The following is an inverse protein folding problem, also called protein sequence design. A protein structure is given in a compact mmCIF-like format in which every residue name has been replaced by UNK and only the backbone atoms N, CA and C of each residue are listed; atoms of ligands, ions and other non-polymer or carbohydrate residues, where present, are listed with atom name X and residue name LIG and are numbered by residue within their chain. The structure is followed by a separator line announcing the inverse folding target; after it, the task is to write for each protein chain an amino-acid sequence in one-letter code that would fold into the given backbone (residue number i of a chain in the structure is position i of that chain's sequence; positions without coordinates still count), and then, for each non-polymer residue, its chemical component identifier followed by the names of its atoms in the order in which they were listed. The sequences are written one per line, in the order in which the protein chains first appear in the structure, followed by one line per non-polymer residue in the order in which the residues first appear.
data_IF_404102681070
#
_entry.id   IF_404102681070
#
_cell.length_a   1.000
_cell.length_b   1.000
_cell.length_c   1.000
_cell.angle_alpha   90.00
_cell.angle_beta   90.00
_cell.angle_gamma   90.00
#
_symmetry.space_group_name_H-M   'P 1'
#
loop_
_entity.id
_entity.type
_entity.pdbx_description
1 polymer ?
#
# COMPACT_ATOMS: atom_id res chain seq x y z
N UNK A 1 -33.87 2.40 21.38
CA UNK A 1 -33.81 2.14 20.11
C UNK A 1 -33.54 2.98 18.96
N UNK A 2 -32.51 3.34 18.74
CA UNK A 2 -32.30 4.11 17.38
C UNK A 2 -31.89 3.57 16.18
N UNK A 3 -33.05 3.98 15.20
CA UNK A 3 -33.07 2.82 14.00
C UNK A 3 -31.26 3.73 13.30
N UNK A 4 -30.47 2.59 13.18
CA UNK A 4 -29.75 2.45 12.51
C UNK A 4 -30.17 2.42 10.99
N UNK A 5 -29.99 3.86 10.27
CA UNK A 5 -31.09 4.42 8.84
C UNK A 5 -29.84 3.61 8.32
N UNK A 6 -30.11 2.44 7.88
CA UNK A 6 -29.28 1.72 6.36
C UNK A 6 -28.99 2.62 5.19
N UNK A 7 -27.69 3.23 4.85
CA UNK A 7 -27.29 3.93 4.27
C UNK A 7 -27.52 3.31 2.79
N UNK A 8 -28.54 2.98 2.25
CA UNK A 8 -28.77 2.67 0.66
C UNK A 8 -27.75 3.55 0.03
N UNK A 9 -26.60 3.49 -0.12
CA UNK A 9 -25.80 3.66 -0.67
C UNK A 9 -25.40 3.11 -2.05
N UNK A 10 -25.76 3.29 -2.74
CA UNK A 10 -25.06 3.12 -4.66
C UNK A 10 -24.21 2.49 -4.77
N UNK A 11 -24.10 1.27 -4.96
CA UNK A 11 -22.42 0.53 -4.90
C UNK A 11 -21.68 1.04 -6.16
N UNK A 12 -20.32 1.13 -5.84
CA UNK A 12 -19.25 1.73 -7.31
C UNK A 12 -19.27 1.06 -8.04
N UNK A 13 -19.57 1.41 -9.35
CA UNK A 13 -19.50 0.80 -10.90
C UNK A 13 -18.42 1.74 -11.52
N UNK A 14 -16.59 1.33 -11.22
CA UNK A 14 -16.27 2.24 -11.71
C UNK A 14 -15.89 1.71 -13.45
N UNK A 15 -15.87 2.74 -14.27
CA UNK A 15 -15.52 2.26 -15.58
C UNK A 15 -14.17 2.13 -16.24
N UNK A 16 -13.19 2.10 -15.15
CA UNK A 16 -11.82 2.27 -15.41
C UNK A 16 -11.15 2.04 -14.14
N UNK A 17 -10.39 1.76 -13.80
CA UNK A 17 -8.91 1.28 -12.69
C UNK A 17 -8.85 2.93 -12.11
N UNK A 18 -8.85 4.11 -12.73
CA UNK A 18 -8.21 4.85 -12.24
C UNK A 18 -9.76 6.02 -11.69
N UNK A 19 -11.09 5.14 -11.77
CA UNK A 19 -11.65 5.67 -11.44
C UNK A 19 -12.35 5.04 -9.76
N UNK A 20 -11.58 4.10 -9.18
CA UNK A 20 -10.94 3.18 -8.27
C UNK A 20 -10.44 4.04 -7.14
N UNK A 21 -10.97 4.80 -6.12
CA UNK A 21 -10.43 5.18 -5.22
C UNK A 21 -8.99 4.02 -4.44
N UNK A 22 -7.88 5.18 -4.04
CA UNK A 22 -6.45 4.59 -3.71
C UNK A 22 -5.30 5.08 -4.57
N UNK A 23 -4.80 4.97 -3.63
CA UNK A 23 -2.79 5.51 -3.96
C UNK A 23 -2.41 4.04 -4.49
N UNK A 24 -2.17 4.31 -5.76
CA UNK A 24 -1.17 3.33 -6.71
C UNK A 24 -0.59 4.03 -7.73
N UNK A 25 0.67 4.77 -7.66
CA UNK A 25 1.49 5.56 -8.72
C UNK A 25 1.50 4.78 -9.90
N UNK A 26 1.89 5.14 -11.11
CA UNK A 26 2.63 4.71 -12.22
C UNK A 26 3.50 4.09 -12.25
N UNK A 27 4.53 4.47 -11.29
CA UNK A 27 5.87 3.98 -11.73
C UNK A 27 5.43 2.69 -10.51
N UNK A 28 4.91 2.75 -9.73
CA UNK A 28 4.45 1.18 -9.13
C UNK A 28 3.90 0.41 -9.70
N UNK A 29 2.43 0.66 -10.42
CA UNK A 29 1.81 -0.26 -11.65
C UNK A 29 2.95 -0.93 -12.56
N UNK A 30 4.09 0.08 -12.92
CA UNK A 30 4.86 -0.47 -13.97
C UNK A 30 5.68 -1.50 -13.21
N UNK A 31 6.10 -1.18 -11.71
CA UNK A 31 7.05 -2.37 -11.30
C UNK A 31 6.08 -3.73 -11.33
N UNK A 32 4.64 -3.67 -10.70
CA UNK A 32 4.28 -4.41 -10.56
C UNK A 32 3.67 -5.42 -11.84
N UNK A 33 3.06 -4.69 -12.98
CA UNK A 33 3.19 -5.78 -14.13
C UNK A 33 4.50 -6.19 -14.31
N UNK A 34 5.93 -5.37 -14.17
CA UNK A 34 7.11 -6.07 -14.85
C UNK A 34 7.31 -7.89 -13.94
N UNK A 35 7.22 -7.28 -12.10
CA UNK A 35 7.38 -8.09 -11.35
C UNK A 35 6.85 -9.42 -11.95
N UNK A 36 5.26 -9.39 -11.88
CA UNK A 36 4.08 -10.32 -12.13
C UNK A 36 4.03 -10.77 -13.55
N UNK A 37 4.83 -10.35 -14.34
CA UNK A 37 4.94 -10.57 -16.06
C UNK A 37 6.48 -11.82 -15.70
N UNK A 38 7.27 -11.13 -15.28
CA UNK A 38 8.39 -11.82 -15.03
C UNK A 38 8.24 -13.30 -14.31
N UNK A 39 7.63 -13.08 -13.37
CA UNK A 39 7.20 -14.52 -12.32
C UNK A 39 6.61 -15.32 -13.68
N UNK A 40 5.08 -15.04 -14.38
CA UNK A 40 4.78 -15.91 -15.15
C UNK A 40 5.49 -16.13 -16.43
N UNK A 41 6.91 -15.33 -17.34
CA UNK A 41 7.42 -15.65 -18.20
C UNK A 41 8.24 -16.57 -17.66
N UNK A 42 8.90 -16.69 -16.69
CA UNK A 42 9.75 -17.74 -15.89
C UNK A 42 8.88 -18.79 -15.66
N UNK A 43 7.43 -18.85 -15.33
CA UNK A 43 6.78 -20.15 -14.74
C UNK A 43 6.82 -20.63 -13.28
N UNK A 44 7.35 -19.20 -12.48
CA UNK A 44 7.54 -19.11 -10.87
C UNK A 44 6.12 -18.93 -10.43
N UNK A 45 5.49 -20.08 -9.45
CA UNK A 45 4.42 -20.34 -9.57
C UNK A 45 4.20 -19.88 -7.83
N UNK A 46 3.19 -19.59 -7.13
CA UNK A 46 2.63 -19.34 -6.29
C UNK A 46 1.36 -18.51 -5.94
N UNK A 47 0.80 -18.52 -4.86
CA UNK A 47 0.17 -17.53 -4.43
C UNK A 47 0.31 -15.56 -4.35
N UNK A 48 -0.78 -15.13 -4.30
CA UNK A 48 -0.86 -13.84 -4.44
C UNK A 48 -1.72 -13.59 -3.16
N UNK A 49 -0.64 -12.50 -2.40
CA UNK A 49 -1.30 -11.97 -0.70
C UNK A 49 -1.12 -10.42 -1.07
N UNK A 50 -2.35 -9.77 -0.78
CA UNK A 50 -2.58 -8.58 -0.37
C UNK A 50 -2.67 -8.09 1.32
N UNK A 51 -1.94 -7.57 2.28
CA UNK A 51 -2.17 -7.26 3.91
C UNK A 51 -3.10 -5.29 3.79
N UNK A 52 -3.92 -5.11 3.80
CA UNK A 52 -4.37 -3.58 3.09
C UNK A 52 -5.17 -3.81 2.26
N UNK A 53 -6.53 -3.61 1.68
CA UNK A 53 -6.46 -3.25 0.36
C UNK A 53 -7.28 -1.87 0.04
N UNK A 54 -7.82 -1.58 0.87
CA UNK A 54 -8.80 -0.56 0.99
C UNK A 54 -10.24 -0.96 0.34
N UNK A 55 -10.05 -0.15 -0.73
CA UNK A 55 -11.19 -0.05 -2.30
C UNK A 55 -10.91 -1.03 -3.58
N UNK A 56 -9.83 -1.12 -3.30
CA UNK A 56 -9.60 -2.42 -4.29
C UNK A 56 -8.27 -2.16 -5.36
N UNK A 57 -7.94 -0.79 -5.59
CA UNK A 57 -7.04 -0.53 -6.68
C UNK A 57 -5.81 -1.38 -7.31
N UNK A 58 -5.28 -1.39 -6.15
CA UNK A 58 -4.18 -2.65 -6.22
C UNK A 58 -4.53 -4.32 -6.28
N UNK A 59 -5.42 -4.57 -5.42
CA UNK A 59 -5.87 -5.45 -5.74
C UNK A 59 -6.41 -6.15 -6.95
N UNK A 60 -7.17 -4.86 -7.38
CA UNK A 60 -7.75 -5.29 -8.93
C UNK A 60 -6.62 -5.29 -9.99
N UNK A 61 -5.38 -4.60 -9.64
CA UNK A 61 -4.54 -4.61 -10.61
C UNK A 61 -3.67 -6.09 -10.43
N UNK A 62 -3.21 -6.29 -9.18
CA UNK A 62 -2.83 -8.20 -9.13
C UNK A 62 -3.84 -8.89 -9.34
N UNK A 63 -4.99 -9.25 -9.41
CA UNK A 63 -6.24 -10.03 -9.72
C UNK A 63 -5.62 -10.63 -11.54
N UNK A 64 -5.29 -9.17 -11.79
CA UNK A 64 -4.98 -9.82 -13.71
C UNK A 64 -4.10 -10.38 -13.59
N UNK A 65 -3.21 -10.76 -13.06
CA UNK A 65 -1.81 -11.84 -12.86
C UNK A 65 -2.15 -13.17 -12.23
N UNK A 66 -3.24 -13.31 -11.65
CA UNK A 66 -3.76 -14.46 -11.22
C UNK A 66 -3.68 -15.73 -12.43
N UNK A 67 -2.87 -16.38 -11.72
CA UNK A 67 -2.89 -18.19 -13.09
C UNK A 67 -3.71 -19.06 -12.27
N UNK A 68 -4.42 -20.01 -13.09
CA UNK A 68 -5.02 -21.21 -12.90
C UNK A 68 -4.39 -21.89 -11.87
N UNK A 69 -4.75 -21.81 -10.65
CA UNK A 69 -4.47 -22.79 -9.03
C UNK A 69 -4.13 -22.05 -8.73
N UNK A 70 -3.92 -20.93 -8.72
CA UNK A 70 -3.04 -20.27 -7.64
C UNK A 70 -4.65 -19.55 -7.03
N UNK A 71 -4.13 -18.83 -5.92
CA UNK A 71 -5.35 -18.39 -4.84
C UNK A 71 -5.02 -16.60 -4.44
N UNK A 72 -5.53 -15.81 -4.64
CA UNK A 72 -5.20 -14.39 -4.42
C UNK A 72 -6.25 -14.35 -3.32
N UNK A 73 -5.17 -14.03 -2.05
CA UNK A 73 -5.62 -13.59 -0.95
C UNK A 73 -6.01 -11.91 -0.50
N UNK A 74 -6.89 -11.47 -0.43
CA UNK A 74 -7.03 -10.19 0.55
C UNK A 74 -7.66 -10.13 2.02
N UNK A 75 -6.49 -9.57 2.82
CA UNK A 75 -6.81 -9.57 4.29
C UNK A 75 -7.07 -7.53 4.74
N UNK A 76 -8.31 -7.51 4.96
CA UNK A 76 -8.71 -6.12 5.56
C UNK A 76 -9.61 -6.23 6.38
N UNK A 77 -9.24 -5.13 7.45
CA UNK A 77 -10.99 -5.08 8.39
C UNK A 77 -11.68 -4.69 7.70
N UNK A 78 -11.59 -4.12 6.55
CA UNK A 78 -12.86 -2.98 6.08
C UNK A 78 -13.23 -2.34 6.93
N UNK A 79 -14.74 -2.62 7.74
CA UNK A 79 -15.60 -1.71 8.55
C UNK A 79 -15.81 -2.40 9.66
N UNK A 80 -14.85 -3.33 9.54
CA UNK A 80 -14.72 -4.01 11.18
C UNK A 80 -14.05 -3.32 12.01
N UNK A 81 -14.24 -3.05 13.55
CA UNK A 81 -13.62 -2.51 14.56
C UNK A 81 -12.00 -2.92 14.47
N UNK A 82 -11.01 -2.00 14.65
CA UNK A 82 -9.89 -1.93 14.75
C UNK A 82 -9.52 -2.60 16.15
N UNK A 83 -8.59 -3.33 15.67
CA UNK A 83 -7.96 -4.13 17.47
C UNK A 83 -7.56 -3.20 18.63
N UNK A 84 -7.12 -1.79 18.57
CA UNK A 84 -6.63 -1.04 19.18
C UNK A 84 -7.07 -0.13 19.05
N UNK A 85 -7.10 1.35 19.40
CA UNK A 85 -7.49 2.93 19.81
C UNK A 85 -6.13 3.50 18.99
N UNK A 86 -5.06 3.20 18.48
CA UNK A 86 -3.81 4.13 17.32
C UNK A 86 -4.49 3.67 15.86
N UNK A 87 -5.16 2.48 15.41
CA UNK A 87 -5.32 1.95 14.26
C UNK A 87 -6.93 2.51 14.11
N UNK A 88 -7.74 2.36 15.65
CA UNK A 88 -9.07 2.89 15.51
C UNK A 88 -8.65 4.50 14.99
N UNK A 89 -7.98 4.91 15.26
CA UNK A 89 -7.91 6.83 15.23
C UNK A 89 -7.06 7.30 13.48
N UNK A 90 -6.13 6.10 13.06
CA UNK A 90 -5.90 6.36 11.95
C UNK A 90 -7.59 5.44 10.90
N UNK A 91 -7.92 4.30 10.88
CA UNK A 91 -9.17 4.40 10.26
C UNK A 91 -10.40 5.18 10.14
N UNK A 92 -10.50 5.95 11.13
CA UNK A 92 -11.49 7.47 11.35
C UNK A 92 -10.72 8.24 10.68
N UNK A 93 -9.83 8.72 9.92
CA UNK A 93 -9.46 9.39 9.81
C UNK A 93 -9.23 9.62 8.06
N UNK A 94 -9.27 8.03 7.69
CA UNK A 94 -8.46 8.10 6.01
C UNK A 94 -9.28 7.16 5.50
N UNK A 95 -10.21 6.06 6.47
CA UNK A 95 -11.04 5.25 5.97
C UNK A 95 -12.26 5.10 5.91
N UNK A 96 -13.45 6.22 6.32
CA UNK A 96 -14.78 6.53 6.71
C UNK A 96 -15.20 6.00 5.51
N UNK A 97 -15.29 6.01 4.43
CA UNK A 97 -15.92 5.32 3.33
C UNK A 97 -15.75 3.91 2.73
N UNK A 98 -14.62 3.19 3.43
CA UNK A 98 -14.48 1.76 3.49
C UNK A 98 -15.50 0.61 3.61
N UNK A 99 -15.83 0.12 2.87
CA UNK A 99 -16.64 -1.00 3.32
C UNK A 99 -16.51 -2.55 2.46
N UNK A 100 -15.97 -3.69 3.27
CA UNK A 100 -16.20 -4.73 2.57
C UNK A 100 -16.78 -4.94 1.60
N UNK A 101 -17.96 -4.70 1.38
CA UNK A 101 -19.36 -4.32 -0.24
C UNK A 101 -18.87 -3.42 -1.53
N UNK A 102 -18.49 -2.30 -1.14
CA UNK A 102 -17.73 -1.38 -1.82
C UNK A 102 -16.48 -2.22 -2.70
N UNK A 103 -15.26 -2.67 -1.42
CA UNK A 103 -14.31 -3.45 -2.16
C UNK A 103 -14.88 -4.71 -3.30
N UNK A 104 -15.71 -5.16 -2.56
CA UNK A 104 -16.39 -6.33 -3.73
C UNK A 104 -17.06 -5.72 -4.84
N UNK A 105 -17.94 -4.56 -4.59
CA UNK A 105 -18.12 -4.17 -6.12
C UNK A 105 -17.35 -3.76 -6.97
N UNK A 106 -16.18 -3.14 -6.61
CA UNK A 106 -15.08 -2.48 -7.10
C UNK A 106 -14.11 -3.75 -7.88
N UNK A 107 -14.24 -4.81 -7.09
CA UNK A 107 -13.53 -5.70 -7.82
C UNK A 107 -14.00 -6.53 -8.80
N UNK A 108 -15.19 -6.90 -8.50
CA UNK A 108 -16.19 -7.68 -9.44
C UNK A 108 -16.78 -6.88 -10.13
N UNK A 109 -16.26 -5.33 -10.86
CA UNK A 109 -16.51 -4.51 -11.66
C UNK A 109 -15.36 -4.88 -13.08
N UNK A 110 -13.97 -5.45 -12.46
CA UNK A 110 -13.21 -6.24 -13.58
C UNK A 110 -12.87 -7.65 -13.57
N UNK A 111 -13.46 -8.35 -12.42
CA UNK A 111 -13.49 -9.60 -12.67
C UNK A 111 -14.67 -10.73 -11.80
N UNK A 112 -14.79 -11.73 -12.31
CA UNK A 112 -15.85 -12.70 -12.44
C UNK A 112 -15.91 -13.27 -11.04
N UNK A 113 -15.14 -13.36 -9.98
CA UNK A 113 -13.95 -14.34 -8.99
C UNK A 113 -13.86 -13.29 -8.29
N UNK A 114 -14.39 -13.40 -6.91
CA UNK A 114 -13.40 -12.93 -5.76
C UNK A 114 -12.25 -13.09 -5.42
N UNK A 115 -11.59 -12.53 -4.66
CA UNK A 115 -10.60 -13.36 -4.12
C UNK A 115 -10.95 -13.68 -3.06
N UNK A 116 -9.87 -14.74 -2.11
CA UNK A 116 -10.06 -15.00 -1.05
C UNK A 116 -10.26 -13.77 0.37
N UNK A 117 -10.89 -13.75 0.57
CA UNK A 117 -11.38 -12.31 1.63
C UNK A 117 -11.20 -12.85 3.31
N UNK A 118 -10.01 -12.52 3.94
CA UNK A 118 -10.02 -12.27 5.40
C UNK A 118 -10.29 -11.48 6.19
N UNK A 119 -11.20 -11.23 6.43
CA UNK A 119 -12.06 -9.56 7.22
C UNK A 119 -11.35 -9.98 8.52
N UNK A 120 -10.01 -9.72 8.66
CA UNK A 120 -9.35 -9.60 10.20
C UNK A 120 -7.93 -9.06 9.81
N UNK A 121 -7.53 -8.49 11.56
CA UNK A 121 -6.13 -8.12 11.57
C UNK A 121 -5.45 -8.99 10.85
N UNK A 122 -4.55 -8.24 10.09
CA UNK A 122 -3.41 -8.71 8.95
C UNK A 122 -2.35 -10.22 10.34
N UNK A 123 -1.96 -9.32 11.06
CA UNK A 123 -1.80 -10.56 11.99
C UNK A 123 -2.19 -12.29 12.53
N UNK A 124 -3.11 -12.16 12.14
CA UNK A 124 -3.84 -13.34 11.67
C UNK A 124 -3.53 -14.02 10.24
N UNK A 125 -3.27 -13.29 9.29
CA UNK A 125 -2.50 -13.94 8.03
C UNK A 125 -2.26 -15.44 7.97
N UNK A 126 -1.15 -15.70 8.45
CA UNK A 126 -0.61 -17.08 8.81
C UNK A 126 -1.63 -18.61 9.16
N UNK A 127 -2.66 -17.99 9.52
CA UNK A 127 -3.66 -19.31 9.58
C UNK A 127 -4.55 -19.47 8.46
N UNK A 128 -4.13 -18.38 7.57
CA UNK A 128 -4.69 -18.49 6.08
C UNK A 128 -3.85 -18.22 4.69
N UNK A 129 -3.19 -18.58 5.02
CA UNK A 129 -2.06 -18.82 3.72
C UNK A 129 -1.23 -19.46 4.27
N UNK A 130 -0.88 -20.39 3.43
CA UNK A 130 0.09 -21.62 3.55
C UNK A 130 1.54 -21.04 3.84
N UNK A 131 2.78 -21.36 4.84
CA UNK A 131 4.00 -21.21 4.17
C UNK A 131 4.41 -21.73 2.77
N UNK A 132 5.72 -20.48 2.49
CA UNK A 132 6.35 -20.48 1.41
C UNK A 132 5.54 -20.57 0.09
N UNK A 133 3.85 -20.34 0.35
CA UNK A 133 3.40 -20.62 -1.00
C UNK A 133 2.53 -19.40 -1.61
N UNK A 134 3.40 -18.08 -1.70
CA UNK A 134 2.85 -17.02 -2.22
C UNK A 134 4.58 -16.63 -2.84
N UNK A 135 3.99 -15.79 -4.15
CA UNK A 135 5.09 -15.60 -5.11
C UNK A 135 5.03 -14.25 -5.15
N UNK A 136 3.74 -13.90 -4.92
CA UNK A 136 4.04 -11.91 -4.39
C UNK A 136 3.18 -11.45 -3.39
N UNK A 137 3.69 -10.79 -1.95
CA UNK A 137 2.78 -10.18 -1.37
C UNK A 137 3.00 -8.67 -0.95
N UNK A 138 1.95 -8.06 -1.08
CA UNK A 138 1.63 -6.55 -1.01
C UNK A 138 1.35 -6.42 0.44
N UNK A 139 2.41 -5.73 0.94
CA UNK A 139 1.68 -4.98 2.51
C UNK A 139 1.43 -3.30 2.35
N UNK A 140 0.07 -3.17 2.64
CA UNK A 140 -0.50 -1.81 2.47
C UNK A 140 -1.58 -1.51 3.94
N UNK A 141 -1.14 -2.21 4.69
CA UNK A 141 -2.27 -2.40 5.97
C UNK A 141 -1.87 -1.16 7.00
N UNK A 142 -1.55 -0.86 7.96
CA UNK A 142 -1.17 -0.01 8.97
C UNK A 142 -0.42 0.56 9.11
N UNK A 143 0.15 1.65 9.36
CA UNK A 143 1.59 2.93 9.70
C UNK A 143 1.82 1.93 10.68
N UNK A 144 1.36 1.77 11.46
CA UNK A 144 2.13 1.44 13.36
C UNK A 144 3.35 0.48 12.89
N UNK A 145 4.29 0.77 13.60
CA UNK A 145 5.41 -0.05 13.88
C UNK A 145 5.48 -1.99 13.80
N UNK A 146 4.74 -1.82 15.33
CA UNK A 146 4.86 -2.86 15.61
C UNK A 146 3.51 -3.98 14.49
N UNK A 147 2.92 -3.13 14.04
CA UNK A 147 1.72 -4.02 13.11
C UNK A 147 2.74 -4.29 11.64
N UNK A 148 3.71 -2.72 11.25
CA UNK A 148 4.37 -3.98 9.95
C UNK A 148 5.09 -4.04 9.90
N UNK A 149 6.31 -4.41 11.33
CA UNK A 149 6.82 -5.45 11.61
C UNK A 149 6.23 -6.95 11.75
N UNK A 150 5.36 -6.96 12.19
CA UNK A 150 4.31 -8.52 12.04
C UNK A 150 3.76 -8.73 11.01
N UNK A 151 3.51 -7.76 10.05
CA UNK A 151 3.38 -8.42 8.49
C UNK A 151 5.04 -8.58 8.01
N UNK A 152 5.50 -7.89 8.19
CA UNK A 152 6.83 -8.15 7.44
C UNK A 152 7.24 -9.76 7.71
N UNK A 153 6.76 -10.24 8.97
CA UNK A 153 7.78 -11.44 9.16
C UNK A 153 6.37 -12.28 9.05
N UNK A 154 5.32 -12.39 8.52
CA UNK A 154 4.09 -13.09 8.24
C UNK A 154 4.70 -13.08 6.59
N UNK A 155 4.93 -12.04 6.09
CA UNK A 155 5.25 -12.07 4.28
C UNK A 155 6.76 -13.11 4.35
N UNK A 156 7.26 -12.67 5.27
CA UNK A 156 8.63 -14.19 5.13
C UNK A 156 8.86 -15.36 5.20
N UNK A 157 7.22 -15.48 6.38
CA UNK A 157 7.00 -17.22 6.58
C UNK A 157 6.06 -17.21 4.70
N UNK A 158 5.30 -16.71 4.47
CA UNK A 158 4.53 -17.12 3.69
C UNK A 158 5.03 -16.93 2.00
N UNK A 159 6.02 -16.46 2.07
CA UNK A 159 6.51 -16.16 0.39
C UNK A 159 7.66 -17.68 0.96
N UNK A 160 7.74 -18.00 -1.01
CA UNK A 160 8.59 -19.22 -1.56
C UNK A 160 9.82 -18.44 -1.89
N UNK A 161 10.88 -19.32 -1.82
CA UNK A 161 12.42 -18.74 -2.54
C UNK A 161 12.53 -17.70 -3.55
N UNK A 162 11.91 -17.47 -4.55
CA UNK A 162 11.54 -16.43 -6.03
C UNK A 162 10.24 -15.11 -5.54
N UNK A 163 9.84 -15.38 -4.09
CA UNK A 163 8.98 -14.18 -3.86
C UNK A 163 9.65 -12.97 -3.37
N UNK A 164 8.64 -12.09 -4.03
CA UNK A 164 8.55 -10.75 -3.77
C UNK A 164 7.60 -10.19 -2.73
N UNK A 165 8.38 -9.55 -1.59
CA UNK A 165 7.59 -8.54 -0.67
C UNK A 165 7.54 -7.03 -0.96
N UNK A 166 5.91 -5.93 -0.90
CA UNK A 166 6.46 -4.85 -1.44
C UNK A 166 5.60 -4.16 0.00
N UNK A 167 6.44 -3.01 0.18
CA UNK A 167 5.26 -2.54 1.22
C UNK A 167 5.36 -1.09 0.71
N UNK A 168 4.30 -0.48 1.13
CA UNK A 168 3.25 0.67 0.73
C UNK A 168 3.97 2.23 1.45
N UNK A 169 3.99 3.18 1.72
CA UNK A 169 4.25 4.41 2.40
C UNK A 169 5.27 4.45 2.92
N UNK A 170 6.15 3.89 2.64
CA UNK A 170 7.65 3.29 2.96
C UNK A 170 8.28 4.94 3.20
N UNK A 171 8.26 5.43 2.17
CA UNK A 171 8.95 6.91 2.34
C UNK A 171 7.98 8.18 2.58
N UNK A 172 6.93 7.82 3.35
CA UNK A 172 5.71 8.36 3.58
C UNK A 172 6.34 9.39 4.91
N UNK A 173 6.05 10.79 5.04
CA UNK A 173 6.95 11.12 6.42
C UNK A 173 5.97 11.17 7.05
N UNK A 174 4.55 10.62 7.30
CA UNK A 174 3.42 10.55 7.97
C UNK A 174 3.58 9.16 8.61
N UNK A 175 4.09 8.01 8.12
CA UNK A 175 4.57 6.97 8.17
C UNK A 175 5.47 6.17 8.92
N UNK A 176 6.93 6.58 9.74
CA UNK A 176 7.84 6.70 10.01
C UNK A 176 8.08 5.17 10.67
N UNK A 177 7.04 4.32 11.13
CA UNK A 177 6.78 3.24 11.91
C UNK A 177 6.99 1.83 10.02
N UNK A 178 6.52 2.43 9.13
CA UNK A 178 6.64 1.83 8.23
C UNK A 178 8.38 1.51 7.50
N UNK A 179 9.09 2.67 7.46
CA UNK A 179 10.40 3.12 7.21
C UNK A 179 11.39 2.00 8.26
N UNK A 180 10.82 2.57 9.45
CA UNK A 180 11.65 1.87 10.62
C UNK A 180 11.49 0.17 10.44
N UNK A 181 10.51 -0.80 10.71
CA UNK A 181 10.08 -1.83 10.29
C UNK A 181 10.82 -2.32 9.07
N UNK A 182 11.04 -1.93 8.12
CA UNK A 182 11.60 -2.42 6.72
C UNK A 182 12.73 -2.07 6.87
N UNK A 183 13.54 -1.22 7.20
CA UNK A 183 14.81 -1.40 7.37
C UNK A 183 15.67 -1.94 8.45
N UNK A 184 14.37 -2.08 9.87
CA UNK A 184 14.84 -3.38 10.80
C UNK A 184 14.95 -4.84 9.95
N UNK A 185 14.23 -4.62 9.15
CA UNK A 185 13.97 -6.29 8.78
C UNK A 185 15.23 -6.73 7.50
N UNK A 186 15.64 -5.50 6.93
CA UNK A 186 16.86 -5.60 5.86
C UNK A 186 18.25 -5.63 7.01
N UNK A 187 18.42 -5.06 8.12
CA UNK A 187 19.19 -5.27 8.87
C UNK A 187 19.19 -6.83 9.65
N UNK A 188 18.62 -7.22 9.94
CA UNK A 188 18.32 -8.33 10.82
C UNK A 188 17.69 -9.69 10.72
N UNK A 189 17.02 -9.48 8.90
CA UNK A 189 16.25 -11.07 8.81
C UNK A 189 16.96 -11.33 7.36
N UNK A 190 17.33 -10.80 6.76
CA UNK A 190 18.01 -10.39 5.85
C UNK A 190 17.34 -10.58 4.59
N UNK A 191 16.42 -9.36 5.02
CA UNK A 191 15.56 -9.33 3.38
C UNK A 191 16.57 -8.11 2.88
N UNK A 192 16.31 -8.52 1.41
CA UNK A 192 17.20 -7.98 -0.06
C UNK A 192 17.05 -6.93 -0.02
N UNK A 193 17.18 -5.60 -0.48
CA UNK A 193 16.78 -4.83 -0.69
C UNK A 193 16.49 -4.84 -2.34
N UNK A 194 15.95 -5.05 -3.22
CA UNK A 194 15.91 -4.75 -4.47
C UNK A 194 15.99 -3.23 -5.48
N UNK A 195 14.44 -2.56 -4.62
CA UNK A 195 14.42 -1.23 -5.96
C UNK A 195 13.26 -0.42 -4.71
N UNK A 196 13.51 0.87 -5.13
CA UNK A 196 12.29 1.83 -3.57
C UNK A 196 11.68 2.57 -5.16
N UNK A 197 10.58 2.95 -4.95
CA UNK A 197 10.32 4.14 -5.55
C UNK A 197 10.07 5.42 -4.83
N UNK A 198 9.11 6.46 -4.99
CA UNK A 198 8.31 7.44 -4.03
C UNK A 198 7.78 6.57 -2.78
N UNK A 199 7.23 5.62 -2.75
CA UNK A 199 6.12 5.47 -2.00
C UNK A 199 6.36 3.98 -1.35
N UNK A 200 7.27 3.03 -2.24
CA UNK A 200 6.88 1.67 -2.20
C UNK A 200 8.09 0.95 -2.15
N UNK A 201 9.13 0.54 -0.96
CA UNK A 201 9.95 -0.56 -1.16
C UNK A 201 9.71 -2.09 -1.62
N UNK A 202 10.84 -2.09 -2.51
CA UNK A 202 10.45 -3.93 -2.91
C UNK A 202 12.21 -4.71 -2.60
N UNK A 203 11.06 -5.91 -1.93
CA UNK A 203 12.46 -6.84 -1.54
C UNK A 203 12.35 -8.28 -1.88
N UNK A 204 13.14 -9.16 -1.35
CA UNK A 204 13.13 -10.56 -1.46
C UNK A 204 14.05 -11.23 -0.02
N UNK A 205 13.94 -12.55 0.37
CA UNK A 205 14.36 -13.00 1.07
C UNK A 205 15.14 -14.20 0.51
N UNK A 206 15.10 -14.45 -0.89
CA UNK A 206 14.78 -15.61 -1.69
C UNK A 206 16.31 -15.47 -2.79
N UNK A 207 16.26 -15.54 -3.95
CA UNK A 207 17.22 -15.39 -5.19
C UNK A 207 17.11 -13.96 -5.53
N UNK A 208 18.02 -13.21 -5.41
CA UNK A 208 18.27 -11.23 -5.85
C UNK A 208 18.88 -11.29 -7.20
N UNK A 209 20.15 -11.59 -7.52
CA UNK A 209 21.30 -11.59 -8.52
C UNK A 209 20.37 -11.32 -9.75
N UNK A 210 19.56 -12.65 -10.20
CA UNK A 210 18.94 -12.44 -11.44
C UNK A 210 17.80 -11.49 -11.58
N UNK A 211 16.99 -11.14 -10.19
CA UNK A 211 15.87 -10.97 -10.36
C UNK A 211 16.61 -8.82 -10.94
N UNK A 212 17.43 -8.62 -9.71
CA UNK A 212 18.12 -7.27 -9.59
C UNK A 212 18.89 -7.10 -10.93
N UNK A 213 19.55 -8.10 -11.56
CA UNK A 213 19.78 -7.91 -13.18
C UNK A 213 18.73 -7.74 -14.38
N UNK A 214 18.04 -8.45 -14.38
CA UNK A 214 16.76 -8.07 -15.14
C UNK A 214 16.17 -6.86 -14.95
N UNK A 215 15.65 -6.32 -13.81
CA UNK A 215 15.33 -5.26 -13.26
C UNK A 215 15.81 -4.26 -14.09
N UNK A 216 17.34 -3.86 -13.73
CA UNK A 216 18.44 -3.22 -14.54
C UNK A 216 18.46 -3.47 -15.82
N UNK A 217 18.31 -4.03 -16.78
CA UNK A 217 17.98 -4.34 -18.29
C UNK A 217 17.04 -3.49 -18.56
N UNK A 218 15.44 -3.89 -17.98
CA UNK A 218 14.10 -3.84 -18.03
C UNK A 218 14.47 -1.76 -17.88
N UNK A 219 14.98 -1.38 -16.46
CA UNK A 219 15.37 -0.05 -16.83
C UNK A 219 16.16 0.84 -17.65
N UNK A 220 16.88 0.51 -18.29
CA UNK A 220 18.15 1.02 -19.44
C UNK A 220 16.64 1.12 -20.46
N UNK A 221 16.29 0.12 -21.00
CA UNK A 221 15.07 0.38 -22.27
C UNK A 221 13.65 1.41 -21.73
N UNK A 222 13.60 1.88 -20.41
CA UNK A 222 12.98 2.56 -20.51
C UNK A 222 13.44 4.50 -20.26
N UNK A 223 12.88 5.37 -20.97
CA UNK A 223 13.40 6.60 -21.07
C UNK A 223 12.22 7.74 -20.20
N UNK A 224 11.29 6.86 -19.15
CA UNK A 224 10.48 7.70 -18.68
C UNK A 224 10.19 7.45 -17.30
N UNK A 225 11.27 7.07 -16.99
CA UNK A 225 11.88 6.37 -15.57
C UNK A 225 13.31 6.80 -15.56
N UNK A 226 13.86 7.90 -14.31
CA UNK A 226 14.78 7.65 -13.65
C UNK A 226 15.35 6.67 -13.17
N UNK A 227 16.04 6.26 -13.11
CA UNK A 227 16.99 5.64 -11.97
C UNK A 227 18.38 5.51 -11.60
N UNK A 228 18.95 5.10 -10.81
CA UNK A 228 20.19 5.01 -10.31
C UNK A 228 20.15 3.91 -9.16
N UNK A 229 21.96 3.58 -8.99
CA UNK A 229 22.10 2.70 -8.08
C UNK A 229 22.47 2.68 -6.51
N UNK A 230 22.64 2.82 -5.49
CA UNK A 230 23.08 2.89 -4.13
C UNK A 230 23.20 0.94 -3.21
N UNK A 231 24.43 1.06 -2.39
CA UNK A 231 24.50 0.30 -1.85
C UNK A 231 24.19 0.42 -0.68
N UNK A 232 23.28 -0.60 -0.11
CA UNK A 232 22.45 -0.76 0.83
C UNK A 232 22.46 -2.52 1.38
N UNK A 233 23.19 -2.23 2.86
CA UNK A 233 23.26 -3.66 3.44
C UNK A 233 24.24 -4.46 2.43
N UNK A 234 25.07 -4.27 2.01
CA UNK A 234 26.03 -4.92 0.87
C UNK A 234 24.83 -5.47 -0.24
N UNK A 235 24.30 -5.17 -0.93
CA UNK A 235 23.36 -5.23 -1.80
C UNK A 235 23.24 -3.79 -2.50
N UNK A 236 23.31 -4.64 -3.95
CA UNK A 236 23.38 -2.49 -5.00
C UNK A 236 21.59 -2.78 -5.54
N UNK A 237 21.05 -1.50 -4.20
CA UNK A 237 19.51 -1.55 -4.27
C UNK A 237 19.70 -0.27 -5.39
N UNK A 238 18.44 0.04 -6.36
CA UNK A 238 18.22 0.44 -7.56
C UNK A 238 16.88 1.52 -6.94
N UNK A 239 17.50 2.77 -7.19
CA UNK A 239 16.03 4.28 -7.07
C UNK A 239 15.65 4.26 -7.62
N UNK A 240 14.13 4.60 -8.03
CA UNK A 240 13.38 4.50 -8.81
C UNK A 240 12.86 5.67 -8.84
N UNK A 241 12.42 7.12 -9.84
CA UNK A 241 11.90 8.25 -9.63
C UNK A 241 11.00 8.09 -11.14
N UNK A 242 9.75 8.07 -10.77
CA UNK A 242 8.52 7.66 -12.45
C UNK A 242 7.65 8.67 -12.54
N UNK A 243 7.72 9.86 -12.17
CA UNK A 243 7.14 11.14 -12.06
C UNK A 243 6.03 11.24 -13.80
N UNK A 244 6.89 10.60 -14.87
CA UNK A 244 6.37 10.54 -15.78
C UNK A 244 5.94 9.03 -16.80
N UNK A 245 5.83 8.17 -15.96
CA UNK A 245 6.11 7.13 -16.17
C UNK A 245 4.54 6.49 -16.55
N UNK A 246 5.07 5.71 -17.98
CA UNK A 246 3.73 5.13 -18.76
C UNK A 246 3.05 3.94 -17.63
N UNK A 247 1.79 4.46 -17.67
CA UNK A 247 0.88 3.30 -16.81
C UNK A 247 0.60 2.03 -17.88
N UNK A 248 0.85 1.12 -17.67
CA UNK A 248 0.79 -0.17 -18.26
C UNK A 248 -0.52 -0.79 -18.60
N UNK A 249 -1.18 -0.91 -19.38
CA UNK A 249 -2.30 -2.14 -19.90
C UNK A 249 -3.03 -2.50 -18.11
N UNK A 250 -4.68 -1.56 -17.78
CA UNK A 250 -5.10 -1.34 -17.18
C UNK A 250 -6.25 -3.06 -17.76
N UNK A 251 -6.65 -3.87 -16.04
CA UNK A 251 -7.90 -4.88 -16.09
C UNK A 251 -8.98 -3.58 -16.77
N UNK A 252 -9.69 -4.06 -17.81
CA UNK A 252 -11.23 -3.96 -18.34
C UNK A 252 -11.89 -3.93 -17.39
N UNK A 253 -12.91 -2.99 -17.43
CA UNK A 253 -14.14 -2.72 -16.44
C UNK A 253 -15.22 -3.40 -17.30
N UNK A 254 -16.25 -4.60 -16.89
CA UNK A 254 -17.64 -4.69 -17.41
C UNK A 254 -17.86 -3.29 -17.67
N UNK A 255 -17.95 -2.24 -17.47
CA UNK A 255 -18.71 -0.89 -17.05
C UNK A 255 -18.23 0.25 -18.14
N UNK A 256 -16.87 0.35 -18.64
CA UNK A 256 -16.42 0.34 -19.49
C UNK A 256 -17.04 1.33 -20.53
N UNK A 257 -17.88 0.63 -21.48
CA UNK A 257 -19.27 1.32 -22.06
C UNK A 257 -20.05 2.47 -21.38
N UNK A 258 -20.15 2.26 -20.11
CA UNK A 258 -21.46 3.51 -19.40
C UNK A 258 -21.59 4.54 -19.33
N UNK A 259 -20.07 4.91 -19.55
CA UNK A 259 -19.59 5.89 -19.17
C UNK A 259 -19.44 6.39 -17.89
N UNK A 260 -18.43 7.29 -17.59
CA UNK A 260 -18.17 7.96 -15.99
C UNK A 260 -19.17 8.02 -15.47
N UNK A 261 -20.28 7.49 -14.36
CA UNK A 261 -20.78 8.18 -13.31
C UNK A 261 -20.73 9.81 -13.44
N UNK A 262 -21.85 10.07 -13.53
CA UNK A 262 -21.54 11.62 -13.00
C UNK A 262 -21.11 11.86 -11.28
N UNK A 263 -20.01 11.93 -11.15
CA UNK A 263 -19.50 12.18 -9.44
C UNK A 263 -20.74 13.47 -8.94
N UNK A 264 -21.64 13.27 -8.11
CA UNK A 264 -22.35 13.81 -7.37
C UNK A 264 -21.49 15.45 -7.36
N UNK A 265 -21.92 16.87 -7.73
CA UNK A 265 -20.48 17.62 -7.33
C UNK A 265 -20.26 18.12 -6.41
N UNK A 266 -18.96 18.00 -6.34
CA UNK A 266 -18.50 18.58 -4.94
C UNK A 266 -19.23 19.04 -4.13
N UNK A 267 -19.67 18.88 -2.49
CA UNK A 267 -20.03 20.49 -1.78
C UNK A 267 -18.74 20.93 -1.38
N UNK A 268 -18.43 22.09 -1.52
CA UNK A 268 -17.86 22.83 -1.89
C UNK A 268 -17.59 23.05 -0.36
N UNK A 269 -16.11 22.76 -0.05
CA UNK A 269 -15.73 22.54 1.81
C UNK A 269 -16.13 23.77 2.35
N UNK A 270 -16.62 23.64 3.75
CA UNK A 270 -17.40 24.65 4.63
C UNK A 270 -15.51 25.34 4.60
N UNK A 271 -15.99 26.95 4.72
CA UNK A 271 -15.25 28.01 4.58
C UNK A 271 -14.49 27.93 5.88
N UNK A 272 -13.06 27.76 6.13
CA UNK A 272 -12.63 27.61 7.38
C UNK A 272 -13.30 28.38 8.81
N UNK A 273 -13.58 28.07 9.75
CA UNK A 273 -13.56 29.02 10.71
C UNK A 273 -12.75 30.15 10.99
N UNK A 274 -13.29 31.72 10.81
CA UNK A 274 -12.11 32.48 11.62
C UNK A 274 -11.90 32.30 13.11
N UNK A 275 -10.13 31.74 13.03
CA UNK A 275 -9.77 31.67 14.29
C UNK A 275 -10.05 32.88 15.13
N UNK A 276 -11.00 32.35 16.62
CA UNK A 276 -11.39 33.40 17.30
C UNK A 276 -10.40 34.21 17.53
N UNK A 277 -10.12 35.80 18.11
CA UNK A 277 -9.68 36.75 18.15
C UNK A 277 -8.88 36.52 19.32
N UNK A 278 -7.89 35.73 20.02
CA UNK A 278 -7.57 35.66 21.02
C UNK A 278 -7.28 37.04 22.19
N UNK A 279 -7.58 37.35 23.18
CA UNK A 279 -7.63 38.10 23.84
C UNK A 279 -6.28 38.19 24.10
N UNK A 280 -5.48 39.80 24.25
CA UNK A 280 -4.18 39.84 24.52
C UNK A 280 -4.16 40.52 26.00
N UNK A 281 -3.50 39.31 26.46
CA UNK A 281 -3.65 39.64 28.04
C UNK A 281 -2.12 40.21 28.06
N UNK A 282 -2.00 41.95 28.12
CA UNK A 282 -1.26 42.53 28.78
C UNK A 282 -0.46 41.96 30.03
N UNK A 283 1.14 41.00 30.80
CA UNK A 283 1.19 40.72 31.66
C UNK A 283 3.04 41.46 31.44
N UNK A 284 3.41 42.69 32.57
CA UNK A 284 3.99 43.69 32.71
C UNK A 284 5.65 42.31 32.68
N UNK A 285 6.49 42.92 31.72
CA UNK A 285 7.98 43.15 32.11
C UNK A 285 8.17 43.60 33.06
N UNK A 286 9.01 42.61 34.45
CA UNK A 286 10.08 43.15 35.25
C UNK A 286 11.12 42.38 35.24
N UNK A 287 12.36 43.57 35.25
CA UNK A 287 13.47 43.15 35.11
C UNK A 287 14.13 42.51 36.43
N UNK A 288 14.97 41.53 36.08
CA UNK A 288 16.43 41.55 36.94
C UNK A 288 17.57 41.01 36.92
N UNK A 289 18.11 42.05 35.90
CA UNK A 289 19.80 41.50 35.72
C UNK A 289 20.69 41.79 36.88
N UNK A 290 21.08 40.49 37.53
CA UNK A 290 22.60 40.95 38.37
C UNK A 290 22.99 39.77 38.33
N UNK A 291 25.10 39.29 37.17
CA UNK A 291 26.01 39.96 37.85
C UNK A 291 26.50 39.01 38.83
N UNK A 292 27.33 38.02 38.74
CA UNK A 292 28.66 37.48 39.47
C UNK A 292 28.78 36.04 39.45
N UNK A 293 30.09 35.67 39.13
CA UNK A 293 31.15 35.90 38.65
C UNK A 293 31.97 34.89 39.79
N UNK A 294 33.61 34.04 39.04
CA UNK A 294 34.48 33.90 39.69
C UNK A 294 34.23 32.63 40.70
N UNK A 295 34.29 31.34 40.28
CA UNK A 295 35.91 30.69 40.53
C UNK A 295 36.19 29.43 40.13
#
# INVERSE_FOLDING_TARGET
MQNASANTGHLPRPSRLSDVKGWFHPVDQVLFDWILSRQRDLEQRGDLLELGAYLGKSAIFMGAYLRPEETFTVCDLFDSPAPDEANSAEMGRSYATLTRRAFEANYRSFHDGLPQIVQEPSSGITAHVEPDSCRFVHIDASHLYEHVHADIAAAKEVLGPDGIVVLDDFRAEHCPGVAAATWGAVASTGLKPLTITATKFYGTWGSYDAIHADLAAFLKERDDMWHGAEEVAGFPMIRISGKKAREPEHPVSRHADEGAPELPADTPAPPPTPAGAGSRAKGLLSSLLTRSGRS
#
